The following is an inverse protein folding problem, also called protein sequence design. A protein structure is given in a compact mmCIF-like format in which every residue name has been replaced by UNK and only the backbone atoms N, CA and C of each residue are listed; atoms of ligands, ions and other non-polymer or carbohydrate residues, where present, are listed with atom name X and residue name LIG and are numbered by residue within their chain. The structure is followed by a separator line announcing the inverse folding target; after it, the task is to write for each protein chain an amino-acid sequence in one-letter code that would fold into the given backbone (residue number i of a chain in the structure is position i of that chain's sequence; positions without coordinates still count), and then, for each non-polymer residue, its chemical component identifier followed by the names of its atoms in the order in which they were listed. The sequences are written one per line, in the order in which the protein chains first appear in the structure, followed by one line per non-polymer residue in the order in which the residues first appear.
data_IF_893238945961
#
_entry.id   IF_893238945961
#
_cell.length_a   1.000
_cell.length_b   1.000
_cell.length_c   1.000
_cell.angle_alpha   90.00
_cell.angle_beta   90.00
_cell.angle_gamma   90.00
#
_symmetry.space_group_name_H-M   'P 1'
#
loop_
_entity.id
_entity.type
_entity.pdbx_description
1 polymer ?
#
# COMPACT_ATOMS: atom_id res chain seq x y z
N UNK A 1 -12.48 59.87 13.25
CA UNK A 1 -13.13 59.84 11.91
C UNK A 1 -12.42 58.45 11.48
N UNK A 2 -12.74 57.43 11.07
CA UNK A 2 -12.36 56.55 10.23
C UNK A 2 -11.87 54.98 10.90
N UNK A 3 -13.09 54.30 11.23
CA UNK A 3 -13.33 52.55 11.42
C UNK A 3 -12.34 52.30 10.41
N UNK A 4 -11.43 51.17 10.85
CA UNK A 4 -10.97 50.59 9.59
C UNK A 4 -11.16 48.56 10.07
N UNK A 5 -12.20 48.21 9.73
CA UNK A 5 -12.58 47.00 9.78
C UNK A 5 -12.12 46.07 9.06
N UNK A 6 -10.94 45.52 9.47
CA UNK A 6 -10.06 44.44 8.84
C UNK A 6 -10.55 42.98 9.40
N UNK A 7 -11.65 42.24 8.78
CA UNK A 7 -12.17 41.23 8.82
C UNK A 7 -10.67 40.23 8.21
N UNK A 8 -10.25 38.92 9.19
CA UNK A 8 -9.38 38.71 8.95
C UNK A 8 -9.88 37.21 8.04
N UNK A 9 -9.72 37.15 6.74
CA UNK A 9 -9.97 36.07 5.41
C UNK A 9 -9.78 34.65 5.78
N UNK A 10 -9.13 34.17 7.24
CA UNK A 10 -8.54 32.97 7.25
C UNK A 10 -9.40 32.35 8.19
N UNK A 11 -10.15 32.43 8.63
CA UNK A 11 -11.22 31.55 9.60
C UNK A 11 -11.95 30.85 8.66
N UNK A 12 -11.69 29.63 9.26
CA UNK A 12 -12.44 28.51 8.16
C UNK A 12 -13.74 28.74 8.43
N UNK A 13 -14.65 28.34 7.38
CA UNK A 13 -15.77 28.24 7.55
C UNK A 13 -16.52 27.40 8.18
N UNK A 14 -17.55 28.06 9.20
CA UNK A 14 -18.17 27.40 10.06
C UNK A 14 -19.17 26.11 9.40
N UNK A 15 -18.94 25.77 7.72
CA UNK A 15 -19.14 24.94 7.23
C UNK A 15 -18.49 23.27 7.00
N UNK A 16 -17.59 23.28 7.55
CA UNK A 16 -16.58 22.32 7.67
C UNK A 16 -16.97 21.37 9.04
N UNK A 17 -17.70 21.85 9.63
CA UNK A 17 -18.36 20.89 11.05
C UNK A 17 -19.16 19.79 10.49
N UNK A 18 -18.46 18.51 11.29
CA UNK A 18 -19.02 17.91 11.12
C UNK A 18 -20.56 17.10 12.04
N UNK A 19 -21.76 16.76 11.62
CA UNK A 19 -22.66 16.44 12.38
C UNK A 19 -22.43 15.77 13.75
N UNK A 20 -22.89 16.10 14.54
CA UNK A 20 -23.05 14.81 16.02
C UNK A 20 -22.82 13.30 15.58
N UNK A 21 -22.12 12.52 16.09
CA UNK A 21 -21.56 11.86 15.67
C UNK A 21 -22.80 10.58 16.03
N UNK A 22 -23.35 10.65 17.30
CA UNK A 22 -24.51 10.19 17.55
C UNK A 22 -25.83 10.41 16.51
N UNK A 23 -26.15 11.06 15.87
CA UNK A 23 -27.26 12.06 14.54
C UNK A 23 -26.84 11.12 13.53
N UNK A 24 -25.13 10.79 12.99
CA UNK A 24 -24.70 10.25 11.88
C UNK A 24 -24.88 8.78 12.29
N UNK A 25 -24.72 7.95 13.30
CA UNK A 25 -25.04 6.90 13.68
C UNK A 25 -26.46 6.72 13.85
N UNK A 26 -27.64 6.95 14.59
CA UNK A 26 -28.99 6.97 14.54
C UNK A 26 -29.53 7.22 12.98
N UNK A 27 -28.96 8.13 11.63
CA UNK A 27 -29.21 8.19 10.64
C UNK A 27 -28.88 6.76 9.41
N UNK A 28 -27.20 6.31 9.83
CA UNK A 28 -27.26 4.96 9.16
C UNK A 28 -27.46 3.78 9.73
N UNK A 29 -28.29 3.76 11.05
CA UNK A 29 -28.82 2.70 11.30
C UNK A 29 -30.46 2.40 10.24
N UNK A 30 -30.87 3.35 10.73
CA UNK A 30 -32.29 3.96 9.94
C UNK A 30 -32.52 3.56 8.80
N UNK A 31 -31.11 4.59 7.97
CA UNK A 31 -30.88 4.25 6.58
C UNK A 31 -30.75 2.97 6.20
N UNK A 32 -29.49 2.14 6.64
CA UNK A 32 -29.35 0.33 6.62
C UNK A 32 -30.69 -0.36 6.72
N UNK A 33 -31.43 -0.36 7.79
CA UNK A 33 -32.73 -1.14 8.24
C UNK A 33 -33.87 -0.69 7.39
N UNK A 34 -34.40 0.39 6.99
CA UNK A 34 -35.08 1.06 6.49
C UNK A 34 -36.52 1.56 7.31
N UNK A 35 -35.91 1.79 8.52
CA UNK A 35 -36.84 0.92 9.58
C UNK A 35 -36.51 2.07 11.01
N UNK A 36 -37.43 2.95 11.06
CA UNK A 36 -36.81 3.67 12.34
C UNK A 36 -36.86 2.86 14.28
N UNK A 37 -37.68 2.20 14.31
CA UNK A 37 -38.15 1.30 15.12
C UNK A 37 -36.89 0.35 15.85
N UNK A 38 -36.72 -0.61 14.33
CA UNK A 38 -35.38 -1.55 14.42
C UNK A 38 -34.16 -0.68 14.55
N UNK A 39 -34.00 0.56 14.21
CA UNK A 39 -32.73 1.38 14.41
C UNK A 39 -32.74 1.58 15.65
N UNK A 40 -33.77 2.18 16.26
CA UNK A 40 -33.74 2.14 17.80
C UNK A 40 -33.85 1.28 18.95
N UNK A 41 -34.19 -0.26 18.38
CA UNK A 41 -33.66 -1.33 19.14
C UNK A 41 -32.15 -1.95 18.76
N UNK A 42 -31.47 -1.30 17.70
CA UNK A 42 -30.30 -2.06 17.58
C UNK A 42 -28.99 -1.10 18.56
N UNK A 43 -29.72 0.09 18.30
CA UNK A 43 -28.80 1.30 19.11
C UNK A 43 -29.01 1.63 20.41
N UNK A 44 -29.94 0.56 21.16
CA UNK A 44 -30.84 0.93 22.31
C UNK A 44 -31.06 2.14 22.86
N UNK A 45 -32.38 2.57 21.82
CA UNK A 45 -32.59 4.01 22.15
C UNK A 45 -34.32 3.96 22.23
N UNK A 46 -35.04 4.92 22.35
CA UNK A 46 -36.07 4.84 21.88
C UNK A 46 -35.98 5.49 20.55
N UNK A 47 -37.77 4.75 19.78
CA UNK A 47 -37.90 5.65 18.58
C UNK A 47 -38.09 7.10 18.12
N UNK A 48 -38.77 7.58 19.08
CA UNK A 48 -38.47 9.13 19.70
C UNK A 48 -37.09 9.70 19.15
N UNK A 49 -36.18 9.20 19.87
CA UNK A 49 -34.87 9.60 20.07
C UNK A 49 -33.92 9.96 18.92
N UNK A 50 -33.98 8.17 18.13
CA UNK A 50 -33.60 8.53 16.59
C UNK A 50 -34.38 9.15 15.76
N UNK A 51 -35.86 9.41 15.98
CA UNK A 51 -35.92 10.17 14.62
C UNK A 51 -35.99 11.53 15.34
N UNK A 52 -35.69 11.99 16.28
CA UNK A 52 -35.58 13.62 16.40
C UNK A 52 -34.29 13.71 16.22
N UNK A 53 -32.98 12.71 16.61
CA UNK A 53 -31.85 12.62 16.04
C UNK A 53 -31.65 12.97 14.82
N UNK A 54 -32.25 12.17 13.77
CA UNK A 54 -32.37 12.13 12.46
C UNK A 54 -33.18 13.31 11.76
N UNK A 55 -34.24 14.09 12.45
CA UNK A 55 -34.86 15.45 12.03
C UNK A 55 -34.03 16.56 12.46
N UNK A 56 -33.07 16.43 13.70
CA UNK A 56 -32.09 17.74 13.58
C UNK A 56 -30.72 17.55 12.38
N UNK A 57 -30.41 16.27 12.38
CA UNK A 57 -29.44 16.21 11.21
C UNK A 57 -30.06 16.61 9.71
N UNK A 58 -31.02 16.48 9.24
CA UNK A 58 -32.10 17.23 8.30
C UNK A 58 -31.81 18.72 8.37
N UNK A 59 -32.07 19.30 9.46
CA UNK A 59 -32.14 20.37 9.82
C UNK A 59 -30.97 21.66 9.59
N UNK A 60 -30.23 20.56 9.99
CA UNK A 60 -28.57 20.68 10.35
C UNK A 60 -28.10 20.89 8.73
N UNK A 61 -28.43 19.86 7.61
CA UNK A 61 -27.66 20.16 6.24
C UNK A 61 -28.91 20.50 5.83
N UNK A 62 -29.89 21.56 6.47
CA UNK A 62 -30.96 21.69 4.88
C UNK A 62 -31.14 20.67 3.71
N UNK A 63 -31.27 19.66 4.17
CA UNK A 63 -31.76 18.77 2.82
C UNK A 63 -32.66 17.43 3.94
N UNK A 64 -33.95 16.89 3.32
CA UNK A 64 -34.57 15.94 3.29
C UNK A 64 -33.50 14.14 3.23
N UNK A 65 -33.42 13.58 3.86
CA UNK A 65 -32.05 12.38 3.80
C UNK A 65 -33.50 10.87 3.48
N UNK A 66 -34.66 11.55 4.26
CA UNK A 66 -35.69 10.56 4.51
C UNK A 66 -36.69 10.95 3.67
N UNK A 67 -37.89 9.63 2.77
CA UNK A 67 -39.09 9.93 2.47
C UNK A 67 -40.26 9.37 3.07
N UNK A 68 -41.28 9.71 3.20
CA UNK A 68 -42.48 8.68 3.93
C UNK A 68 -43.56 8.32 2.78
N UNK A 69 -43.49 7.63 2.18
CA UNK A 69 -44.31 7.09 1.73
C UNK A 69 -45.03 5.46 1.69
N UNK A 70 -46.97 5.60 2.26
CA UNK A 70 -47.21 4.38 2.61
C UNK A 70 -46.78 3.52 3.70
N UNK A 71 -46.72 3.74 4.95
CA UNK A 71 -45.68 3.69 5.89
C UNK A 71 -44.18 3.09 6.58
N UNK A 72 -43.81 3.42 4.81
CA UNK A 72 -42.49 3.32 4.89
C UNK A 72 -41.67 4.29 4.44
N UNK A 73 -40.12 3.93 4.99
CA UNK A 73 -39.19 5.26 4.77
C UNK A 73 -38.25 4.43 3.81
N UNK A 74 -38.26 5.63 2.47
CA UNK A 74 -37.27 5.35 1.78
C UNK A 74 -36.18 6.79 1.94
N UNK A 75 -34.84 6.06 1.55
CA UNK A 75 -33.88 7.42 1.63
C UNK A 75 -34.02 7.86 -0.16
N UNK A 76 -33.71 9.63 0.59
CA UNK A 76 -33.84 10.90 -0.45
C UNK A 76 -32.35 10.41 -1.37
N UNK A 77 -31.92 10.78 -2.62
CA UNK A 77 -30.89 10.85 -3.07
C UNK A 77 -29.94 11.46 -2.50
N UNK A 78 -29.94 12.27 -2.02
CA UNK A 78 -29.00 12.74 -0.58
C UNK A 78 -29.28 12.28 0.50
N UNK A 79 -30.25 11.10 0.96
CA UNK A 79 -29.45 10.05 2.26
C UNK A 79 -28.90 9.13 1.30
N UNK A 80 -28.69 8.60 0.32
CA UNK A 80 -27.98 7.46 -0.18
C UNK A 80 -26.78 7.78 -0.34
N UNK A 81 -26.53 9.09 -0.81
CA UNK A 81 -24.97 9.66 -0.77
C UNK A 81 -24.75 9.44 0.22
N UNK A 82 -25.02 10.01 1.44
CA UNK A 82 -24.69 10.13 2.85
C UNK A 82 -24.30 8.87 3.01
N UNK A 83 -25.73 8.02 3.63
CA UNK A 83 -25.53 6.25 3.89
C UNK A 83 -24.44 6.14 3.33
N UNK A 84 -24.39 6.10 2.11
CA UNK A 84 -22.87 5.68 2.02
C UNK A 84 -21.54 5.94 2.83
N UNK A 85 -20.89 7.28 2.84
CA UNK A 85 -20.38 7.95 2.93
C UNK A 85 -20.32 7.51 4.91
N UNK A 86 -21.19 7.95 5.82
CA UNK A 86 -21.09 7.74 7.13
C UNK A 86 -20.90 5.58 7.09
N UNK A 87 -22.22 4.57 6.24
CA UNK A 87 -21.70 3.85 6.39
C UNK A 87 -20.12 3.00 6.12
N UNK A 88 -19.33 3.51 5.20
CA UNK A 88 -17.73 3.60 5.40
C UNK A 88 -17.14 4.07 6.36
N UNK A 89 -17.23 5.54 6.79
CA UNK A 89 -16.49 5.34 7.77
C UNK A 89 -16.82 5.19 9.23
N UNK A 90 -18.02 4.36 9.28
CA UNK A 90 -18.39 3.92 10.57
C UNK A 90 -17.74 1.93 10.47
N UNK A 91 -17.88 1.96 9.33
CA UNK A 91 -16.86 0.54 9.23
C UNK A 91 -15.45 0.28 9.29
N UNK A 92 -14.67 1.51 8.69
CA UNK A 92 -13.81 1.97 9.34
C UNK A 92 -13.08 2.42 11.03
N UNK A 93 -13.74 2.93 11.60
CA UNK A 93 -14.04 3.06 13.27
C UNK A 93 -14.64 1.72 13.92
N UNK A 94 -15.22 0.54 13.05
CA UNK A 94 -15.48 -0.36 14.00
C UNK A 94 -14.52 -1.39 12.97
N UNK A 95 -13.42 -1.35 12.58
CA UNK A 95 -12.58 -2.73 12.08
C UNK A 95 -11.35 -1.88 13.40
N UNK A 96 -10.52 -0.44 13.47
CA UNK A 96 -10.29 -0.12 14.02
C UNK A 96 -10.15 -0.40 15.47
N UNK A 97 -11.51 -0.35 16.36
CA UNK A 97 -11.74 -0.85 17.44
C UNK A 97 -11.41 -2.09 17.80
N UNK A 98 -12.01 -3.26 16.73
CA UNK A 98 -11.68 -4.74 16.63
C UNK A 98 -10.41 -4.95 17.11
N UNK A 99 -9.32 -4.33 15.57
CA UNK A 99 -8.32 -4.29 15.64
C UNK A 99 -7.38 -4.05 17.21
N UNK A 100 -7.91 -3.02 17.57
CA UNK A 100 -7.51 -2.40 19.65
C UNK A 100 -7.63 -3.53 20.11
N UNK A 101 -8.73 -4.22 19.87
CA UNK A 101 -9.27 -5.38 21.56
C UNK A 101 -9.01 -6.43 20.95
N UNK A 102 -8.47 -6.76 19.52
CA UNK A 102 -7.86 -8.03 18.78
C UNK A 102 -6.35 -7.93 19.83
N UNK A 103 -5.18 -6.92 19.70
CA UNK A 103 -3.91 -6.40 20.10
C UNK A 103 -4.49 -6.36 21.65
N UNK A 104 -5.05 -5.98 22.17
CA UNK A 104 -4.93 -6.00 23.99
C UNK A 104 -5.08 -7.52 24.42
N UNK A 105 -5.82 -8.19 23.15
CA UNK A 105 -5.96 -9.62 23.91
C UNK A 105 -4.67 -10.72 23.74
N UNK A 106 -4.16 -10.58 22.42
CA UNK A 106 -3.07 -11.70 21.84
C UNK A 106 -1.87 -11.01 21.74
N UNK A 107 -1.22 -9.56 22.45
CA UNK A 107 -0.10 -9.10 22.48
C UNK A 107 -0.26 -8.28 21.09
N UNK A 108 0.32 -7.18 21.29
CA UNK A 108 0.87 -6.74 20.01
C UNK A 108 1.16 -7.05 18.58
N UNK A 109 0.29 -7.42 17.72
CA UNK A 109 0.87 -7.31 16.36
C UNK A 109 1.08 -6.13 15.73
N UNK A 110 2.02 -6.80 15.10
CA UNK A 110 3.19 -6.23 14.40
C UNK A 110 2.55 -5.44 12.80
N UNK A 111 2.76 -4.37 12.18
CA UNK A 111 1.93 -4.50 11.03
C UNK A 111 2.86 -3.55 10.27
N UNK A 112 3.48 -4.56 9.16
CA UNK A 112 4.76 -4.65 8.41
C UNK A 112 4.27 -4.17 6.86
N UNK A 113 4.12 -3.20 6.32
CA UNK A 113 4.45 -2.47 4.74
C UNK A 113 5.74 -3.07 4.25
N UNK A 114 5.66 -3.64 3.13
CA UNK A 114 5.87 -3.94 2.30
C UNK A 114 6.35 -3.55 0.37
N UNK A 115 7.03 -3.42 -0.30
CA UNK A 115 6.81 -3.22 -1.60
C UNK A 115 6.01 -4.53 -2.17
N UNK A 116 4.69 -4.04 -2.56
CA UNK A 116 3.96 -5.47 -3.36
C UNK A 116 5.15 -6.59 -3.97
N UNK A 117 5.88 -6.12 -5.12
CA UNK A 117 7.15 -7.13 -6.00
C UNK A 117 7.28 -7.95 -4.87
N UNK A 118 8.33 -6.89 -4.08
CA UNK A 118 9.21 -7.42 -2.92
C UNK A 118 8.99 -8.27 -1.92
N UNK A 119 7.16 -8.10 -1.42
CA UNK A 119 6.53 -8.75 -0.58
C UNK A 119 6.38 -10.16 -1.21
N UNK A 120 5.96 -10.33 -2.36
CA UNK A 120 5.00 -11.48 -3.26
C UNK A 120 6.57 -12.31 -3.09
N UNK A 121 7.19 -11.83 -4.18
CA UNK A 121 8.60 -13.03 -4.73
C UNK A 121 9.57 -12.92 -3.80
N UNK A 122 10.22 -12.23 -2.57
CA UNK A 122 11.04 -12.53 -1.83
C UNK A 122 10.56 -12.91 -0.29
N UNK A 123 9.86 -11.84 0.28
CA UNK A 123 9.64 -11.73 1.37
C UNK A 123 8.35 -13.26 2.18
N UNK A 124 7.61 -13.24 1.31
CA UNK A 124 6.75 -14.36 1.56
C UNK A 124 6.88 -15.72 1.70
N UNK A 125 7.52 -15.94 0.36
CA UNK A 125 8.86 -17.18 0.61
C UNK A 125 9.94 -17.73 1.29
N UNK A 126 9.93 -16.82 2.14
CA UNK A 126 10.98 -16.81 3.45
C UNK A 126 10.39 -16.56 4.95
N UNK A 127 8.65 -16.23 5.19
CA UNK A 127 8.19 -16.24 6.07
C UNK A 127 8.44 -16.89 7.22
N UNK A 128 7.92 -18.30 6.34
CA UNK A 128 7.87 -19.47 6.81
C UNK A 128 9.38 -19.47 7.83
N UNK A 129 10.24 -19.65 7.66
CA UNK A 129 11.34 -19.57 8.55
C UNK A 129 11.80 -18.50 9.67
N UNK A 130 11.14 -17.31 9.64
CA UNK A 130 10.67 -16.20 10.28
C UNK A 130 10.22 -16.71 11.33
N UNK A 131 8.51 -17.24 11.09
CA UNK A 131 7.96 -17.64 12.34
C UNK A 131 8.05 -18.87 12.74
N UNK A 132 9.07 -19.82 12.15
CA UNK A 132 9.50 -20.89 13.15
C UNK A 132 10.84 -20.84 13.97
N UNK A 133 10.97 -19.24 13.82
CA UNK A 133 12.48 -18.81 14.29
C UNK A 133 11.71 -18.22 16.05
N UNK A 134 10.59 -17.18 14.97
CA UNK A 134 9.82 -16.33 16.21
C UNK A 134 8.55 -16.44 16.23
N UNK A 135 8.04 -17.65 16.91
CA UNK A 135 6.82 -17.95 16.99
C UNK A 135 5.80 -17.38 18.26
N UNK A 136 5.99 -16.60 18.83
CA UNK A 136 6.39 -15.11 19.69
C UNK A 136 5.88 -13.99 19.18
N UNK A 137 6.15 -13.80 17.54
CA UNK A 137 6.34 -12.61 17.23
C UNK A 137 5.17 -12.55 16.53
N UNK A 138 4.02 -11.79 16.23
CA UNK A 138 3.27 -11.71 15.59
C UNK A 138 2.94 -10.67 14.69
N UNK A 139 3.36 -10.96 13.33
CA UNK A 139 3.55 -9.64 12.25
C UNK A 139 2.47 -9.98 11.26
N UNK A 140 1.40 -8.69 10.67
CA UNK A 140 0.61 -8.63 9.61
C UNK A 140 1.21 -8.12 8.76
N UNK A 141 1.25 -8.90 7.54
CA UNK A 141 1.92 -8.35 6.20
C UNK A 141 1.12 -7.17 5.32
N UNK A 142 1.53 -6.57 4.68
CA UNK A 142 0.79 -5.64 4.14
C UNK A 142 1.00 -5.02 2.92
N UNK A 143 1.06 -5.22 1.43
CA UNK A 143 1.45 -4.29 0.69
C UNK A 143 1.16 -3.15 0.22
N UNK A 144 2.43 -2.59 0.15
CA UNK A 144 2.21 -1.04 -0.02
C UNK A 144 3.74 -0.51 -0.92
N UNK A 145 3.43 0.47 -1.42
CA UNK A 145 4.66 1.04 -2.16
C UNK A 145 4.43 2.57 -2.52
N UNK A 146 5.39 3.51 -2.37
CA UNK A 146 5.90 4.84 -2.48
C UNK A 146 5.72 5.20 -1.22
N UNK A 147 5.10 6.88 -1.23
CA UNK A 147 4.51 7.34 -0.27
C UNK A 147 3.85 7.16 0.84
N UNK A 148 4.42 6.92 2.40
CA UNK A 148 2.86 6.37 3.23
C UNK A 148 3.49 6.98 4.61
N UNK A 149 2.61 6.75 5.62
CA UNK A 149 2.62 7.35 6.80
C UNK A 149 2.49 6.43 8.02
N UNK A 150 3.27 6.30 9.21
CA UNK A 150 3.39 5.25 10.07
C UNK A 150 1.68 5.98 10.89
N UNK A 151 1.49 7.00 10.67
CA UNK A 151 0.17 7.74 11.64
C UNK A 151 -1.33 6.57 10.58
N UNK A 152 -1.06 5.81 9.81
CA UNK A 152 -1.79 5.03 9.31
C UNK A 152 -2.04 3.20 9.57
N UNK A 153 -1.58 3.13 10.60
CA UNK A 153 -1.54 1.66 11.39
C UNK A 153 -0.24 1.24 11.36
N UNK A 154 0.66 1.77 10.60
CA UNK A 154 1.91 0.60 9.85
C UNK A 154 2.82 1.23 10.96
N UNK A 155 3.50 0.04 11.64
CA UNK A 155 4.29 -0.30 12.70
C UNK A 155 5.97 0.24 11.96
N UNK A 156 5.68 -1.27 11.06
CA UNK A 156 7.08 -0.83 10.34
C UNK A 156 6.76 -1.01 8.47
N UNK A 157 8.15 -0.09 7.64
CA UNK A 157 8.25 -0.16 6.16
C UNK A 157 9.19 -0.53 5.39
N UNK A 158 9.49 -2.10 4.43
CA UNK A 158 10.36 -1.73 4.03
C UNK A 158 10.40 -1.01 2.39
N UNK A 159 11.09 -0.38 2.51
CA UNK A 159 11.01 0.66 1.37
C UNK A 159 12.48 0.42 0.45
N UNK A 160 12.43 1.02 -0.72
CA UNK A 160 14.15 1.45 -1.38
C UNK A 160 13.76 2.77 -1.53
N UNK A 161 15.15 3.15 -1.50
CA UNK A 161 15.48 4.61 -1.21
C UNK A 161 15.28 5.56 -2.23
N UNK A 162 14.77 5.32 -3.29
CA UNK A 162 14.35 5.61 -4.26
C UNK A 162 13.32 7.27 -4.32
N UNK A 163 12.94 7.49 -3.21
CA UNK A 163 12.11 8.56 -3.05
C UNK A 163 12.48 9.30 -1.59
N UNK A 164 12.59 10.71 -1.17
CA UNK A 164 12.65 11.23 0.18
C UNK A 164 11.74 10.73 1.13
N UNK A 165 12.25 10.38 2.18
CA UNK A 165 11.36 10.33 3.62
C UNK A 165 11.03 11.10 4.30
N UNK A 166 10.12 11.25 4.93
CA UNK A 166 9.45 12.64 6.14
C UNK A 166 10.84 12.20 7.11
N UNK A 167 10.70 13.71 7.32
CA UNK A 167 11.99 14.03 8.74
C UNK A 167 11.19 13.15 9.65
N UNK A 168 12.28 12.59 10.64
CA UNK A 168 11.90 11.66 11.72
C UNK A 168 11.95 10.52 11.52
N UNK A 169 11.92 9.76 10.31
CA UNK A 169 11.64 8.17 10.19
C UNK A 169 13.17 7.65 10.76
N UNK A 170 13.07 6.85 10.81
CA UNK A 170 14.41 6.01 11.95
C UNK A 170 14.54 4.86 10.27
N UNK A 171 15.90 4.87 10.14
CA UNK A 171 16.36 3.94 8.86
C UNK A 171 17.05 3.29 9.30
N UNK A 172 17.02 1.94 9.11
CA UNK A 172 18.26 0.45 9.20
C UNK A 172 17.96 0.61 7.65
N UNK A 173 19.82 -0.13 7.19
CA UNK A 173 19.81 -0.50 5.52
C UNK A 173 19.55 -2.03 5.95
N UNK A 174 18.73 -2.67 5.02
CA UNK A 174 19.01 -3.89 4.74
C UNK A 174 19.65 -4.53 3.60
N UNK A 175 19.89 -3.88 2.33
CA UNK A 175 20.49 -4.67 1.66
C UNK A 175 20.55 -3.47 -0.16
N UNK A 176 21.54 -3.59 -0.82
CA UNK A 176 21.98 -2.49 -1.64
C UNK A 176 21.02 -3.24 -2.77
N UNK A 177 20.24 -2.82 -3.92
CA UNK A 177 19.42 -3.19 -5.45
C UNK A 177 20.67 -2.88 -5.87
N UNK A 178 20.44 -4.86 -6.92
CA UNK A 178 21.06 -5.21 -7.83
C UNK A 178 19.92 -5.21 -9.10
N UNK A 179 20.24 -5.06 -10.13
CA UNK A 179 19.66 -5.17 -11.07
C UNK A 179 20.17 -5.92 -12.67
N UNK A 180 19.55 -6.30 -13.04
CA UNK A 180 20.19 -6.92 -14.25
C UNK A 180 18.90 -7.74 -15.24
N UNK A 181 19.18 -7.77 -16.28
CA UNK A 181 18.10 -8.04 -17.87
C UNK A 181 18.19 -9.24 -17.78
N UNK A 182 16.82 -9.68 -17.58
CA UNK A 182 16.74 -11.19 -16.95
C UNK A 182 15.55 -11.63 -18.79
N UNK A 183 15.41 -12.90 -18.68
CA UNK A 183 14.66 -13.79 -19.98
C UNK A 183 14.93 -14.40 -19.68
N UNK A 184 13.52 -15.43 -20.60
CA UNK A 184 13.04 -17.29 -20.85
C UNK A 184 14.18 -17.55 -20.77
N UNK A 185 15.22 -18.77 -20.54
CA UNK A 185 16.02 -19.09 -20.96
C UNK A 185 16.32 -19.66 -22.25
N UNK A 186 15.38 -20.21 -22.58
CA UNK A 186 15.38 -20.81 -24.40
C UNK A 186 15.83 -19.36 -25.36
N UNK A 187 15.10 -18.43 -24.72
CA UNK A 187 15.14 -16.86 -25.50
C UNK A 187 16.70 -16.75 -25.35
N UNK A 188 17.79 -16.58 -24.34
CA UNK A 188 18.79 -16.00 -24.06
C UNK A 188 19.69 -15.72 -25.04
N UNK A 189 20.15 -16.65 -26.29
CA UNK A 189 20.99 -17.12 -27.10
C UNK A 189 20.37 -16.34 -28.19
N UNK A 190 18.83 -15.86 -28.54
CA UNK A 190 17.72 -14.94 -29.14
C UNK A 190 18.12 -13.49 -28.83
N UNK A 191 18.18 -13.22 -27.65
CA UNK A 191 18.04 -11.53 -27.08
C UNK A 191 19.88 -11.37 -26.83
N UNK A 192 20.63 -11.95 -26.79
CA UNK A 192 21.62 -11.64 -26.05
C UNK A 192 22.84 -11.97 -26.89
N UNK A 193 24.24 -10.97 -27.22
CA UNK A 193 24.92 -11.93 -27.31
C UNK A 193 26.17 -12.24 -26.02
N UNK A 194 26.46 -13.12 -25.75
CA UNK A 194 27.23 -13.82 -24.84
C UNK A 194 28.84 -13.91 -24.97
N UNK A 195 29.78 -13.44 -26.35
CA UNK A 195 30.62 -13.28 -26.38
C UNK A 195 31.36 -12.33 -25.42
N UNK A 196 32.36 -13.32 -24.76
CA UNK A 196 32.85 -12.65 -23.51
C UNK A 196 33.40 -11.05 -23.85
N UNK A 197 33.69 -10.36 -24.75
CA UNK A 197 34.22 -9.02 -25.53
C UNK A 197 32.97 -8.65 -25.58
N UNK A 198 31.90 -8.77 -25.99
CA UNK A 198 30.83 -7.67 -26.54
C UNK A 198 29.48 -8.78 -25.71
N UNK A 199 29.29 -9.12 -24.80
CA UNK A 199 28.45 -9.34 -23.97
C UNK A 199 27.39 -7.92 -23.96
N UNK A 200 26.25 -8.11 -25.02
CA UNK A 200 25.49 -6.81 -24.63
C UNK A 200 24.13 -7.70 -25.49
N UNK A 201 22.75 -6.56 -24.89
CA UNK A 201 21.45 -6.77 -25.69
C UNK A 201 21.48 -6.92 -26.95
N UNK A 202 20.70 -7.68 -27.61
CA UNK A 202 21.24 -7.62 -29.26
C UNK A 202 19.96 -6.62 -29.71
N UNK A 203 20.36 -5.90 -30.76
CA UNK A 203 19.09 -5.36 -31.65
C UNK A 203 18.15 -6.31 -31.62
N UNK A 204 16.72 -5.21 -31.66
CA UNK A 204 15.67 -5.95 -31.96
C UNK A 204 14.92 -6.93 -30.53
N UNK A 205 15.59 -7.33 -29.60
CA UNK A 205 15.21 -8.04 -28.33
C UNK A 205 14.13 -6.91 -27.58
N UNK A 206 13.17 -7.60 -27.50
CA UNK A 206 11.82 -6.69 -26.82
C UNK A 206 12.03 -6.63 -25.41
N UNK A 207 12.50 -5.33 -24.88
CA UNK A 207 12.58 -4.91 -23.72
C UNK A 207 10.71 -4.71 -22.86
N UNK A 208 10.90 -4.78 -21.95
CA UNK A 208 9.38 -4.82 -20.95
C UNK A 208 9.64 -3.38 -19.95
N UNK A 209 8.91 -2.96 -19.95
CA UNK A 209 8.94 -1.85 -19.14
C UNK A 209 8.00 -2.03 -18.00
N UNK A 210 8.50 -1.42 -16.96
CA UNK A 210 7.46 -0.99 -15.38
C UNK A 210 7.13 0.35 -15.22
N UNK A 211 6.04 0.90 -15.23
CA UNK A 211 5.47 2.29 -15.18
C UNK A 211 5.93 2.63 -13.54
N UNK A 212 5.82 1.49 -12.48
CA UNK A 212 6.62 2.31 -10.91
C UNK A 212 7.73 2.22 -10.72
N UNK A 213 8.58 2.01 -11.85
CA UNK A 213 9.60 2.71 -11.95
C UNK A 213 10.46 2.67 -14.03
N UNK A 214 9.74 3.96 -14.56
CA UNK A 214 9.73 4.20 -15.73
C UNK A 214 11.16 4.14 -16.39
N UNK A 215 12.54 4.42 -15.49
CA UNK A 215 13.70 4.51 -15.62
C UNK A 215 14.72 3.37 -15.62
N UNK A 216 14.03 2.65 -15.08
CA UNK A 216 14.97 0.77 -14.52
C UNK A 216 15.51 0.40 -15.98
N UNK A 217 15.44 0.21 -16.90
CA UNK A 217 15.94 0.18 -18.30
C UNK A 217 17.89 1.34 -18.57
N UNK A 218 17.31 2.31 -18.26
CA UNK A 218 18.24 3.87 -18.49
C UNK A 218 19.21 3.70 -17.33
N UNK A 219 18.85 2.92 -15.82
CA UNK A 219 19.34 3.26 -14.41
C UNK A 219 20.55 2.06 -14.72
N UNK A 220 19.87 1.07 -15.36
CA UNK A 220 20.52 -0.48 -15.78
C UNK A 220 22.12 -0.09 -16.81
N UNK A 221 21.89 0.61 -17.73
CA UNK A 221 22.23 0.87 -18.81
C UNK A 221 23.95 1.64 -18.32
N UNK A 222 23.13 2.96 -17.55
CA UNK A 222 23.93 3.14 -16.95
C UNK A 222 25.29 3.11 -16.31
N UNK A 223 24.42 2.25 -14.87
CA UNK A 223 25.33 1.21 -14.34
C UNK A 223 26.25 0.53 -14.73
N UNK A 224 25.67 -0.35 -15.61
CA UNK A 224 26.64 -1.14 -16.26
C UNK A 224 27.50 -0.81 -17.75
N UNK A 225 27.38 0.28 -17.84
CA UNK A 225 28.02 0.60 -18.78
C UNK A 225 27.68 0.36 -20.36
N UNK A 226 26.28 0.00 -20.77
CA UNK A 226 25.84 -0.24 -21.14
C UNK A 226 24.72 -0.02 -22.26
N UNK A 227 24.59 0.58 -23.59
CA UNK A 227 23.06 1.07 -24.14
C UNK A 227 22.13 0.44 -23.68
N UNK A 228 21.12 1.49 -23.47
CA UNK A 228 19.92 1.23 -23.29
C UNK A 228 19.13 0.42 -24.31
N UNK A 229 18.23 0.14 -24.81
CA UNK A 229 17.58 -0.72 -25.56
C UNK A 229 16.61 0.64 -26.50
N UNK A 230 17.11 1.38 -27.46
CA UNK A 230 16.26 1.88 -28.15
C UNK A 230 14.36 1.61 -28.63
N UNK A 231 14.00 -0.07 -28.95
CA UNK A 231 12.77 -0.10 -29.21
C UNK A 231 12.13 -0.03 -28.64
N UNK A 232 11.16 -0.03 -28.99
CA UNK A 232 9.77 0.28 -28.32
C UNK A 232 8.82 -1.10 -27.44
N UNK A 233 8.69 -1.23 -26.37
CA UNK A 233 8.77 -2.00 -25.68
C UNK A 233 7.38 -1.75 -25.07
N UNK A 234 6.64 -3.42 -24.49
CA UNK A 234 5.45 -2.87 -23.94
C UNK A 234 5.43 -2.53 -22.18
N UNK A 235 4.27 -2.02 -21.66
CA UNK A 235 4.27 -1.01 -20.65
C UNK A 235 4.04 -2.06 -19.18
N UNK A 236 4.02 -2.28 -18.15
CA UNK A 236 3.31 -2.89 -17.44
C UNK A 236 3.32 -2.30 -16.70
N UNK A 237 1.74 -2.59 -15.23
CA UNK A 237 2.00 -1.62 -13.90
C UNK A 237 3.10 -1.91 -13.35
N UNK A 238 3.32 -2.98 -12.64
CA UNK A 238 4.43 -3.39 -11.69
C UNK A 238 5.48 -4.14 -12.42
N UNK A 239 6.50 -4.40 -11.79
CA UNK A 239 7.55 -5.75 -11.42
C UNK A 239 7.28 -6.67 -12.11
N UNK A 240 6.42 -7.34 -11.33
CA UNK A 240 5.94 -9.13 -10.65
C UNK A 240 5.05 -9.07 -12.35
N UNK A 241 4.29 -8.05 -12.60
CA UNK A 241 4.18 -8.14 -14.53
C UNK A 241 4.80 -8.07 -15.32
N UNK A 242 6.05 -7.48 -15.18
CA UNK A 242 6.74 -7.46 -16.42
C UNK A 242 8.27 -8.98 -16.26
N UNK A 243 8.17 -9.16 -15.08
CA UNK A 243 8.75 -10.63 -14.62
C UNK A 243 8.23 -11.66 -15.46
N UNK A 244 6.53 -11.88 -14.86
CA UNK A 244 5.91 -12.65 -15.44
C UNK A 244 5.56 -12.62 -16.94
N UNK A 245 6.00 -11.69 -17.55
CA UNK A 245 5.97 -11.43 -19.32
C UNK A 245 7.62 -12.04 -19.80
N UNK A 246 8.31 -11.85 -18.85
CA UNK A 246 10.10 -12.34 -18.96
C UNK A 246 9.80 -13.91 -19.12
N UNK A 247 9.54 -14.34 -18.05
CA UNK A 247 8.77 -15.85 -18.21
C UNK A 247 7.96 -16.48 -19.11
N UNK A 248 7.01 -15.71 -19.69
CA UNK A 248 6.53 -15.97 -20.68
C UNK A 248 6.92 -16.26 -22.09
N UNK A 249 8.12 -15.66 -21.81
CA UNK A 249 9.25 -15.13 -23.13
C UNK A 249 8.71 -14.71 -24.34
N UNK A 250 7.90 -13.24 -23.17
CA UNK A 250 7.54 -12.24 -24.02
C UNK A 250 8.55 -11.07 -24.49
N UNK A 251 9.76 -11.18 -23.88
CA UNK A 251 10.63 -10.32 -23.75
C UNK A 251 11.91 -10.06 -22.79
N UNK A 252 12.63 -9.11 -22.64
CA UNK A 252 13.64 -8.47 -21.77
C UNK A 252 13.26 -8.11 -20.50
N UNK A 253 12.95 -7.93 -19.54
CA UNK A 253 12.60 -7.43 -18.16
C UNK A 253 14.34 -7.44 -17.58
N UNK A 254 14.46 -5.40 -16.87
CA UNK A 254 15.12 -5.61 -15.77
C UNK A 254 14.44 -6.40 -14.32
N UNK A 255 15.38 -7.04 -14.20
CA UNK A 255 15.27 -7.87 -12.71
C UNK A 255 16.27 -7.38 -11.18
N UNK A 256 15.51 -6.74 -10.92
CA UNK A 256 15.73 -6.72 -9.42
C UNK A 256 16.63 -8.10 -8.42
N UNK A 257 17.82 -8.28 -8.68
CA UNK A 257 18.17 -9.42 -8.03
C UNK A 257 17.31 -10.52 -6.60
N UNK A 258 17.02 -9.57 -5.81
CA UNK A 258 16.14 -10.57 -4.69
C UNK A 258 15.25 -10.89 -5.49
N UNK A 259 14.30 -9.89 -6.33
CA UNK A 259 13.21 -10.39 -6.74
C UNK A 259 12.88 -11.62 -7.98
N UNK A 260 14.50 -11.81 -8.26
CA UNK A 260 14.53 -12.96 -9.61
C UNK A 260 15.29 -13.98 -9.31
N UNK A 261 16.42 -14.01 -8.24
CA UNK A 261 17.02 -14.61 -7.85
C UNK A 261 16.53 -16.60 -7.53
N UNK A 262 15.15 -16.52 -7.21
CA UNK A 262 14.56 -17.72 -7.06
C UNK A 262 14.36 -18.55 -8.14
N UNK A 263 14.14 -17.53 -9.49
CA UNK A 263 13.34 -17.95 -10.84
C UNK A 263 14.85 -18.09 -10.95
N UNK A 264 15.86 -17.80 -11.40
CA UNK A 264 17.27 -18.03 -11.87
C UNK A 264 17.95 -19.54 -11.28
N UNK A 265 18.03 -19.58 -10.05
CA UNK A 265 18.01 -20.66 -9.38
C UNK A 265 17.56 -22.19 -9.79
N UNK A 266 15.84 -21.36 -9.54
CA UNK A 266 14.61 -22.92 -10.49
C UNK A 266 15.23 -23.06 -11.89
N UNK A 267 15.65 -22.32 -12.90
CA UNK A 267 16.07 -22.36 -14.43
C UNK A 267 14.94 -21.73 -14.73
N UNK A 268 14.04 -20.98 -14.35
CA UNK A 268 12.52 -20.33 -14.79
C UNK A 268 13.06 -19.10 -15.72
N UNK A 269 14.14 -17.97 -15.18
CA UNK A 269 15.04 -17.12 -15.96
C UNK A 269 16.17 -17.32 -15.87
N UNK A 270 16.64 -16.68 -16.94
CA UNK A 270 18.11 -16.66 -17.29
C UNK A 270 18.59 -14.82 -17.00
N UNK A 271 19.83 -14.57 -16.99
CA UNK A 271 20.70 -13.27 -16.91
C UNK A 271 21.61 -13.04 -17.44
N UNK A 272 21.86 -13.21 -18.61
CA UNK A 272 22.97 -13.44 -19.15
C UNK A 272 24.07 -12.20 -18.96
N UNK A 273 23.67 -11.24 -18.99
CA UNK A 273 24.95 -9.87 -18.48
C UNK A 273 24.89 -10.02 -16.85
N UNK A 274 24.48 -10.55 -16.42
CA UNK A 274 24.74 -10.94 -14.92
C UNK A 274 23.47 -9.48 -14.18
N UNK A 275 24.15 -8.96 -13.12
CA UNK A 275 23.73 -7.93 -12.42
C UNK A 275 24.38 -7.01 -11.76
N UNK A 276 24.40 -5.60 -11.64
CA UNK A 276 25.00 -4.23 -11.48
C UNK A 276 24.21 -4.02 -10.02
N UNK A 277 24.58 -2.84 -9.39
CA UNK A 277 24.23 -1.95 -8.42
C UNK A 277 24.06 -1.04 -9.04
N UNK A 278 22.47 -0.56 -8.86
CA UNK A 278 22.02 0.83 -9.11
C UNK A 278 22.07 2.01 -8.27
N UNK A 279 23.15 1.64 -7.38
CA UNK A 279 23.40 2.63 -6.24
C UNK A 279 22.11 2.86 -5.00
N UNK A 280 21.17 2.13 -5.29
CA UNK A 280 20.13 2.23 -4.26
C UNK A 280 20.42 0.99 -3.26
N UNK A 281 19.25 1.02 -2.56
CA UNK A 281 18.90 0.08 -1.48
C UNK A 281 17.56 0.32 -0.47
N UNK A 282 17.29 -1.15 -0.29
CA UNK A 282 16.10 -1.73 0.73
C UNK A 282 16.16 -1.23 2.05
N UNK A 283 15.87 -0.53 3.08
CA UNK A 283 15.65 0.16 4.05
C UNK A 283 14.47 -0.47 4.37
N UNK A 284 14.86 -0.62 6.14
CA UNK A 284 13.43 -1.13 6.69
C UNK A 284 12.90 0.43 7.85
N UNK A 285 12.13 0.83 8.18
CA UNK A 285 11.53 1.89 8.58
C UNK A 285 11.07 2.02 9.36
N UNK A 286 11.01 2.96 10.50
CA UNK A 286 10.14 2.45 12.01
C UNK A 286 10.13 4.27 12.09
N UNK A 287 8.93 4.35 12.97
CA UNK A 287 8.68 5.96 13.26
C UNK A 287 9.92 6.24 14.56
N UNK A 288 10.30 5.08 15.18
CA UNK A 288 11.70 5.59 16.29
C UNK A 288 12.43 4.34 16.48
N UNK A 289 13.56 4.73 17.07
CA UNK A 289 14.86 3.57 16.64
C UNK A 289 14.35 2.60 17.18
N UNK A 290 14.70 1.00 16.56
CA UNK A 290 14.45 0.07 17.19
C UNK A 290 14.92 -0.46 18.36
N UNK A 291 14.34 -0.95 19.97
CA UNK A 291 14.83 -0.99 20.99
C UNK A 291 15.60 -2.11 21.18
N UNK A 292 16.96 -2.55 21.28
CA UNK A 292 17.58 -4.28 21.85
C UNK A 292 16.61 -4.62 22.06
N UNK A 293 16.58 -6.47 21.75
CA UNK A 293 16.19 -7.25 22.27
C UNK A 293 14.71 -6.94 21.55
N UNK A 294 13.99 -6.43 20.75
CA UNK A 294 12.13 -6.12 20.69
C UNK A 294 12.16 -7.24 19.54
N UNK A 295 11.13 -7.31 19.13
CA UNK A 295 10.29 -8.41 18.45
C UNK A 295 11.00 -7.72 16.89
N UNK A 296 10.57 -6.33 16.63
CA UNK A 296 11.35 -5.33 15.82
C UNK A 296 12.65 -5.60 15.42
N UNK A 297 13.85 -5.72 15.99
CA UNK A 297 15.31 -5.49 16.39
C UNK A 297 15.39 -7.32 16.12
N UNK A 298 14.74 -8.34 16.29
CA UNK A 298 14.94 -9.34 15.82
C UNK A 298 14.55 -10.45 14.08
N UNK A 299 13.52 -8.89 14.07
CA UNK A 299 12.66 -8.85 12.59
C UNK A 299 13.69 -8.51 11.55
N UNK A 300 14.35 -6.98 12.10
CA UNK A 300 15.63 -6.34 11.04
C UNK A 300 16.96 -7.30 10.97
N UNK A 301 17.47 -7.94 11.93
CA UNK A 301 18.63 -9.31 12.15
C UNK A 301 17.83 -10.31 10.70
N UNK A 302 16.93 -10.71 11.29
CA UNK A 302 16.11 -11.98 10.53
C UNK A 302 16.78 -11.48 9.02
N UNK A 303 16.33 -10.40 8.69
CA UNK A 303 15.76 -9.39 7.30
C UNK A 303 16.98 -8.81 6.46
N UNK A 304 18.46 -9.02 7.52
CA UNK A 304 19.81 -8.51 7.10
C UNK A 304 20.44 -9.85 6.38
N UNK A 305 20.11 -11.11 7.81
CA UNK A 305 20.89 -12.49 7.37
C UNK A 305 20.39 -12.98 6.21
N UNK A 306 19.16 -12.59 5.42
CA UNK A 306 18.70 -12.94 4.19
C UNK A 306 18.76 -12.28 2.93
N UNK A 307 19.32 -11.10 3.48
CA UNK A 307 20.27 -10.48 1.94
C UNK A 307 20.84 -11.14 0.95
#
# INVERSE_FOLDING_TARGET
MISDKNGDPDSPSSDARLPSLLALRCFEAAARLENFSRAASELHLTHGAVSRAVRLLEDELGVALFERRSRRVFLTDAGRTLARAVGNGMDLMRQAVAELRASARQGRRWVLSCEPTLLMRWLIRRWPDFRARHPGIDVHLVAGGGPFSFASGIDLAIRRDDFPWPMGYHVEPLFAEKVGPVCRPDKAATWFSTKKADAALKPGAPPLHTRTRPGAWQEWATAAGQPAPDAPGQSFEHFYFSLQAAVAGLGVAIGPWHLVRDDLDSGVLAAPLGFVEDGSRYCLLSPQPLQPDSPQADLLAWLRALA
#
